data_IF_196479277821
#
_entry.id   IF_196479277821
#
_cell.length_a   1.000
_cell.length_b   1.000
_cell.length_c   1.000
_cell.angle_alpha   90.00
_cell.angle_beta   90.00
_cell.angle_gamma   90.00
#
_symmetry.space_group_name_H-M   'P 1'
#
loop_
_entity.id
_entity.type
_entity.pdbx_description
1 polymer ?
#
# COMPACT_ATOMS: atom_id res chain seq x y z
N UNK A 1 4.07 14.09 23.45
CA UNK A 1 4.18 12.88 22.98
C UNK A 1 3.33 11.68 23.38
N UNK A 2 3.00 11.63 24.38
CA UNK A 2 1.84 10.82 25.15
C UNK A 2 0.91 10.82 24.25
N UNK A 3 0.43 12.27 24.06
CA UNK A 3 -1.23 11.93 23.85
C UNK A 3 -1.20 11.95 22.58
N UNK A 4 -0.37 12.49 21.17
CA UNK A 4 0.03 11.53 19.95
C UNK A 4 -0.20 10.22 19.65
N UNK A 5 0.19 9.61 20.72
CA UNK A 5 0.36 8.14 20.97
C UNK A 5 -1.16 7.30 20.95
N UNK A 6 -2.15 7.83 21.79
CA UNK A 6 -3.36 8.00 22.47
C UNK A 6 -4.11 7.85 20.97
N UNK A 7 -3.77 9.05 20.10
CA UNK A 7 -4.79 9.36 18.88
C UNK A 7 -4.33 8.06 17.53
N UNK A 8 -2.89 7.57 17.54
CA UNK A 8 -2.96 7.15 16.61
C UNK A 8 -3.41 5.39 17.39
N UNK A 9 -3.37 5.05 18.18
CA UNK A 9 -4.30 3.68 19.09
C UNK A 9 -5.91 4.10 18.30
N UNK A 10 -5.79 4.88 18.75
CA UNK A 10 -7.78 5.07 18.53
C UNK A 10 -8.30 4.83 16.99
N UNK A 11 -7.76 5.15 15.90
CA UNK A 11 -7.77 4.85 14.98
C UNK A 11 -7.69 3.79 14.10
N UNK A 12 -6.49 3.10 15.07
CA UNK A 12 -6.10 1.72 14.33
C UNK A 12 -7.11 0.84 15.02
N UNK A 13 -7.84 1.40 16.13
CA UNK A 13 -9.14 0.28 16.64
C UNK A 13 -10.41 0.31 16.12
N UNK A 14 -10.82 1.44 14.91
CA UNK A 14 -11.66 1.85 14.34
C UNK A 14 -11.68 1.26 12.81
N UNK A 15 -10.27 0.89 12.55
CA UNK A 15 -10.24 0.24 11.15
C UNK A 15 -10.41 -1.06 11.80
N UNK A 16 -10.22 -2.29 12.85
CA UNK A 16 -10.47 -3.36 13.26
C UNK A 16 -11.99 -3.86 13.49
N UNK A 17 -12.25 -2.66 14.25
CA UNK A 17 -14.06 -3.02 15.08
C UNK A 17 -14.95 -2.98 13.98
N UNK A 18 -15.15 -3.11 12.43
CA UNK A 18 -15.88 -3.54 12.00
C UNK A 18 -16.77 -5.15 12.11
N UNK A 19 -15.99 -5.77 12.97
CA UNK A 19 -16.94 -7.13 13.24
C UNK A 19 -16.79 -7.31 14.13
N UNK A 20 -16.52 -7.11 15.53
CA UNK A 20 -17.07 -7.37 16.82
C UNK A 20 -17.78 -6.13 17.54
N UNK A 21 -18.71 -6.84 18.11
CA UNK A 21 -19.79 -5.95 19.71
C UNK A 21 -18.65 -6.44 20.58
N UNK A 22 -17.67 -5.64 21.11
CA UNK A 22 -17.41 -5.82 22.43
C UNK A 22 -16.93 -4.18 22.73
N UNK A 23 -17.88 -3.53 23.23
CA UNK A 23 -17.73 -2.21 23.50
C UNK A 23 -17.95 -2.08 24.95
N UNK A 24 -17.48 -2.59 26.07
CA UNK A 24 -17.39 -2.11 27.25
C UNK A 24 -16.01 -1.71 28.67
N UNK A 25 -15.42 -1.09 27.97
CA UNK A 25 -14.18 -0.53 29.03
C UNK A 25 -13.81 0.53 29.10
N UNK A 26 -14.33 1.68 28.41
CA UNK A 26 -13.93 2.81 28.09
C UNK A 26 -14.95 3.38 28.43
N UNK A 27 -16.06 3.66 29.43
CA UNK A 27 -17.00 4.37 29.40
C UNK A 27 -16.87 4.55 31.09
N UNK A 28 -15.63 5.47 31.40
CA UNK A 28 -15.72 6.28 31.99
C UNK A 28 -14.72 7.21 33.05
N UNK A 29 -14.79 8.48 32.03
CA UNK A 29 -14.31 9.70 32.69
C UNK A 29 -14.14 10.34 31.69
N UNK A 30 -15.34 11.38 31.69
CA UNK A 30 -15.61 12.46 31.07
C UNK A 30 -14.62 13.47 31.92
N UNK A 31 -13.40 13.74 31.43
CA UNK A 31 -12.04 14.72 31.45
C UNK A 31 -12.61 15.47 30.36
N UNK A 32 -12.51 16.81 30.16
CA UNK A 32 -12.48 17.86 29.58
C UNK A 32 -11.36 17.55 28.32
N UNK A 33 -11.30 16.71 27.98
CA UNK A 33 -10.36 16.39 26.21
C UNK A 33 -10.35 17.10 25.50
N UNK A 34 -9.44 17.58 24.82
CA UNK A 34 -9.13 18.69 23.77
C UNK A 34 -9.68 17.48 22.62
N UNK A 35 -10.35 18.60 21.66
CA UNK A 35 -11.23 17.81 20.12
C UNK A 35 -9.70 17.22 19.60
N UNK A 36 -10.72 15.57 19.95
CA UNK A 36 -9.37 14.68 18.71
C UNK A 36 -9.60 15.29 17.28
N UNK A 37 -8.43 15.83 16.72
CA UNK A 37 -8.53 15.87 15.25
C UNK A 37 -7.37 15.07 14.86
N UNK A 38 -7.60 14.97 13.53
CA UNK A 38 -6.10 14.34 12.66
C UNK A 38 -6.63 14.76 11.33
N UNK A 39 -5.32 14.69 10.96
CA UNK A 39 -4.90 15.88 10.40
C UNK A 39 -4.10 15.01 8.79
N UNK A 40 -4.88 14.43 8.07
CA UNK A 40 -4.54 13.01 7.01
C UNK A 40 -4.32 13.86 5.46
N UNK A 41 -3.21 13.46 4.82
CA UNK A 41 -2.56 13.91 3.86
C UNK A 41 -2.55 12.59 2.75
N UNK A 42 -3.57 12.73 2.10
CA UNK A 42 -3.54 10.97 1.15
C UNK A 42 -3.31 11.03 -0.09
N UNK A 43 -2.42 10.41 -0.59
CA UNK A 43 -2.19 9.84 -1.89
C UNK A 43 -3.08 9.31 -2.83
N UNK A 44 -4.54 9.74 -2.42
CA UNK A 44 -5.40 8.91 -3.56
C UNK A 44 -6.09 10.12 -3.94
N UNK A 45 -7.07 9.86 -5.21
CA UNK A 45 -7.79 10.72 -5.27
C UNK A 45 -9.17 10.26 -4.32
N UNK A 46 -10.07 12.02 -4.75
CA UNK A 46 -11.20 11.84 -3.83
C UNK A 46 -12.17 10.48 -4.44
N UNK A 47 -12.21 9.98 -5.67
CA UNK A 47 -12.63 9.15 -6.25
C UNK A 47 -12.47 7.27 -5.66
N UNK A 48 -10.89 7.26 -4.73
CA UNK A 48 -10.67 6.24 -4.63
C UNK A 48 -11.81 5.80 -3.61
N UNK A 49 -11.92 4.00 -3.42
CA UNK A 49 -12.64 3.08 -3.06
C UNK A 49 -11.88 3.50 -1.32
N UNK A 50 -11.21 3.32 -1.36
CA UNK A 50 -10.59 3.14 0.00
C UNK A 50 -10.60 4.38 0.89
N UNK A 51 -10.13 5.46 0.27
CA UNK A 51 -10.35 6.57 1.06
C UNK A 51 -12.04 7.13 1.24
N UNK A 52 -13.14 6.65 0.41
CA UNK A 52 -14.49 6.55 0.70
C UNK A 52 -14.74 5.84 1.49
N UNK A 53 -14.06 4.89 2.20
CA UNK A 53 -14.34 3.62 3.21
C UNK A 53 -13.68 4.04 4.57
N UNK A 54 -12.42 4.87 4.49
CA UNK A 54 -12.03 5.46 5.36
C UNK A 54 -12.73 6.80 5.81
N UNK A 55 -13.38 7.35 4.99
CA UNK A 55 -14.12 8.73 5.96
C UNK A 55 -15.24 8.08 6.31
N UNK A 56 -15.67 7.41 5.78
CA UNK A 56 -16.82 6.87 6.43
C UNK A 56 -16.45 6.13 7.23
N UNK A 57 -15.61 5.62 7.78
CA UNK A 57 -15.41 5.18 9.05
C UNK A 57 -15.57 6.33 10.22
N UNK A 58 -14.61 7.52 9.63
CA UNK A 58 -14.20 8.39 10.49
C UNK A 58 -15.41 9.38 10.88
N UNK A 59 -16.93 9.60 9.66
CA UNK A 59 -18.30 9.67 9.91
C UNK A 59 -18.75 8.88 11.24
N UNK A 60 -18.44 7.85 10.94
CA UNK A 60 -18.95 6.46 12.01
C UNK A 60 -18.59 6.42 13.27
N UNK A 61 -17.37 6.62 13.24
CA UNK A 61 -16.80 7.16 15.21
C UNK A 61 -17.27 8.64 15.61
N UNK A 62 -17.31 9.39 15.04
CA UNK A 62 -17.82 10.72 14.87
C UNK A 62 -19.32 10.58 16.04
N UNK A 63 -19.75 9.60 15.72
CA UNK A 63 -21.20 9.71 15.76
C UNK A 63 -21.32 9.11 18.11
N UNK A 64 -19.85 8.80 18.20
CA UNK A 64 -19.85 8.46 19.47
C UNK A 64 -18.70 9.34 20.20
N UNK A 65 -17.97 9.84 19.09
CA UNK A 65 -17.38 10.94 20.03
C UNK A 65 -17.40 12.07 19.11
N UNK A 66 -18.20 13.35 19.07
CA UNK A 66 -19.14 14.45 18.82
C UNK A 66 -17.59 15.56 18.62
N UNK A 67 -16.49 15.42 19.35
CA UNK A 67 -15.31 16.45 19.17
C UNK A 67 -14.91 15.65 18.37
N UNK A 68 -14.95 14.62 17.84
CA UNK A 68 -13.69 13.97 16.57
C UNK A 68 -13.93 14.59 15.57
N UNK A 69 -12.50 15.43 15.16
CA UNK A 69 -12.39 15.62 13.71
C UNK A 69 -11.19 15.08 12.85
N UNK A 70 -11.82 14.61 11.63
CA UNK A 70 -10.54 13.89 10.63
C UNK A 70 -11.12 14.46 9.37
N UNK A 71 -9.74 15.50 9.15
CA UNK A 71 -9.33 16.32 8.06
C UNK A 71 -8.75 15.72 7.02
N UNK A 72 -9.10 15.94 5.74
CA UNK A 72 -8.44 14.59 4.92
C UNK A 72 -8.30 16.00 3.67
N UNK A 73 -7.01 16.13 2.75
CA UNK A 73 -6.13 16.64 1.67
C UNK A 73 -5.60 15.29 0.99
N UNK A 74 -6.14 15.30 -0.38
CA UNK A 74 -6.24 14.19 -1.16
C UNK A 74 -5.53 14.79 -2.14
N UNK A 75 -4.31 14.25 -2.57
CA UNK A 75 -3.56 14.68 -3.92
C UNK A 75 -3.01 13.41 -4.16
N UNK A 76 -4.04 13.35 -5.89
CA UNK A 76 -3.83 12.31 -6.22
C UNK A 76 -2.01 12.35 -7.27
N UNK A 77 -1.90 13.10 -7.85
CA UNK A 77 -0.95 13.31 -8.33
C UNK A 77 0.33 12.82 -7.79
N UNK A 78 1.33 11.64 -7.90
CA UNK A 78 2.02 11.28 -6.86
C UNK A 78 3.21 12.16 -6.95
N UNK A 79 3.76 12.70 -8.02
CA UNK A 79 5.08 13.73 -8.01
C UNK A 79 4.63 14.44 -6.61
N UNK A 80 3.50 15.34 -7.23
CA UNK A 80 3.01 16.54 -6.05
C UNK A 80 2.60 16.04 -4.82
N UNK A 81 2.14 15.23 -4.84
CA UNK A 81 2.33 14.36 -3.17
C UNK A 81 3.32 14.52 -2.44
N UNK A 82 4.62 13.50 -3.05
CA UNK A 82 5.66 12.95 -2.50
C UNK A 82 6.39 14.32 -1.83
N UNK A 83 6.42 15.50 -3.11
CA UNK A 83 7.30 16.99 -2.82
C UNK A 83 6.59 17.73 -1.83
N UNK A 84 5.28 17.51 -1.23
CA UNK A 84 4.50 18.26 -0.80
C UNK A 84 4.79 17.55 0.59
N UNK A 85 4.55 16.26 1.13
CA UNK A 85 5.67 15.43 2.40
C UNK A 85 6.86 16.02 2.84
N UNK A 86 7.91 15.49 1.51
CA UNK A 86 9.09 16.66 1.88
C UNK A 86 9.57 17.83 2.49
N UNK A 87 8.40 18.60 1.50
CA UNK A 87 8.48 20.08 2.16
C UNK A 87 7.89 20.30 3.52
N UNK A 88 6.78 19.59 3.93
CA UNK A 88 6.28 19.54 5.66
C UNK A 88 7.20 18.54 6.41
N UNK A 89 7.98 17.69 5.71
CA UNK A 89 9.31 17.12 6.44
C UNK A 89 10.30 17.88 7.11
N UNK A 90 10.73 18.90 5.73
CA UNK A 90 11.87 19.62 6.34
C UNK A 90 11.53 20.49 7.24
N UNK A 91 10.30 21.32 6.93
CA UNK A 91 9.79 22.32 7.93
C UNK A 91 9.47 21.95 9.30
N UNK A 92 9.36 20.45 9.58
CA UNK A 92 8.53 20.03 11.02
C UNK A 92 7.24 19.90 11.60
N UNK A 93 6.60 20.00 10.29
CA UNK A 93 4.93 20.25 9.94
C UNK A 93 4.38 18.96 9.98
N UNK A 94 4.87 17.66 9.55
CA UNK A 94 4.30 16.47 9.24
C UNK A 94 3.11 16.33 9.69
N UNK A 95 2.10 16.44 9.04
CA UNK A 95 0.76 15.57 9.21
C UNK A 95 0.16 14.45 10.41
N UNK A 96 -0.15 14.18 11.28
CA UNK A 96 -0.87 12.82 12.15
C UNK A 96 -0.80 11.84 11.27
N UNK A 97 -1.12 12.17 9.50
CA UNK A 97 -1.09 10.79 9.01
C UNK A 97 -0.78 10.94 7.67
N UNK A 98 -0.23 10.29 6.96
CA UNK A 98 0.07 10.30 5.41
C UNK A 98 0.36 8.95 4.90
N UNK A 99 0.02 8.58 3.54
CA UNK A 99 0.41 7.87 3.08
C UNK A 99 2.18 7.40 2.18
N UNK A 100 2.54 6.56 2.81
CA UNK A 100 4.04 6.02 2.57
C UNK A 100 3.74 4.67 2.14
N UNK A 101 5.48 4.28 1.35
CA UNK A 101 6.09 3.47 1.21
C UNK A 101 7.04 3.33 2.03
N UNK A 102 7.86 2.02 1.88
CA UNK A 102 8.81 1.38 2.64
C UNK A 102 10.27 1.76 1.82
N UNK A 103 10.28 3.36 1.59
CA UNK A 103 11.57 3.72 0.61
C UNK A 103 12.69 4.32 1.36
N UNK A 104 13.82 4.59 0.99
CA UNK A 104 14.79 5.18 1.37
C UNK A 104 14.33 6.20 1.98
N UNK A 105 13.39 7.60 1.61
CA UNK A 105 13.43 8.76 2.63
C UNK A 105 12.19 8.65 3.56
N UNK A 106 11.09 7.80 3.51
CA UNK A 106 10.30 7.36 4.90
C UNK A 106 11.27 6.56 5.88
N UNK A 107 12.24 5.69 5.60
CA UNK A 107 13.34 5.14 6.37
C UNK A 107 13.91 6.38 6.94
N UNK A 108 13.99 7.06 6.35
CA UNK A 108 14.90 8.32 6.31
C UNK A 108 14.48 9.14 7.89
N UNK A 109 13.19 8.73 7.69
CA UNK A 109 12.15 9.76 8.72
C UNK A 109 12.16 9.02 9.95
N UNK A 110 12.04 7.79 10.02
CA UNK A 110 12.05 6.95 11.29
C UNK A 110 12.87 6.96 11.86
N UNK A 111 13.92 6.75 11.07
CA UNK A 111 15.90 6.96 11.59
C UNK A 111 15.89 8.23 12.38
N UNK A 112 14.65 9.62 12.42
CA UNK A 112 14.91 10.82 13.06
C UNK A 112 13.86 11.24 13.69
N UNK A 113 13.42 9.71 14.36
CA UNK A 113 11.94 9.66 15.35
C UNK A 113 10.92 10.55 14.80
N UNK A 114 10.55 10.90 13.25
CA UNK A 114 9.30 11.46 13.29
C UNK A 114 8.12 10.99 12.79
N UNK A 115 8.28 9.70 13.45
CA UNK A 115 7.28 8.92 12.53
C UNK A 115 7.14 7.44 14.06
N UNK A 116 6.26 7.56 14.38
CA UNK A 116 5.31 6.36 15.50
C UNK A 116 5.65 5.02 15.13
N UNK A 117 6.24 4.08 15.54
CA UNK A 117 6.41 2.41 15.19
C UNK A 117 4.54 2.47 15.44
N UNK A 118 4.96 1.34 14.01
CA UNK A 118 3.17 0.57 14.12
C UNK A 118 3.80 -1.00 14.92
N UNK A 119 4.84 -1.24 15.25
CA UNK A 119 4.97 -2.48 16.27
C UNK A 119 4.60 -2.56 17.30
N UNK A 120 5.08 -1.19 18.00
CA UNK A 120 4.13 -0.73 18.85
C UNK A 120 2.93 -0.78 19.35
N UNK A 121 2.42 -0.05 18.32
CA UNK A 121 0.48 0.03 17.97
C UNK A 121 0.76 -1.08 18.11
N UNK A 122 0.85 -2.51 17.42
CA UNK A 122 0.17 -3.45 16.89
C UNK A 122 0.32 -4.34 18.20
N UNK A 123 1.21 -3.89 19.30
CA UNK A 123 1.70 -4.67 20.59
C UNK A 123 0.71 -3.90 21.90
N UNK A 124 0.44 -2.44 22.01
CA UNK A 124 -0.59 -2.16 22.42
C UNK A 124 -1.66 -2.13 22.81
N UNK A 125 -2.24 -2.47 21.30
CA UNK A 125 -3.88 -3.13 21.12
C UNK A 125 -3.75 -4.26 20.83
N UNK A 126 -3.11 -4.78 20.91
CA UNK A 126 -3.12 -6.38 21.11
C UNK A 126 -3.97 -7.16 20.29
N UNK A 127 -3.58 -6.69 18.55
CA UNK A 127 -4.16 -6.49 17.51
C UNK A 127 -3.39 -7.05 15.89
N UNK A 128 -2.16 -7.38 16.26
CA UNK A 128 -1.07 -7.98 15.71
C UNK A 128 -1.78 -9.28 14.55
N UNK A 129 -2.49 -10.03 15.33
CA UNK A 129 -2.99 -11.40 15.05
C UNK A 129 -3.79 -11.33 13.88
N UNK A 130 -4.63 -9.47 13.74
CA UNK A 130 -5.84 -9.46 12.63
C UNK A 130 -5.21 -9.19 11.52
N UNK A 131 -4.15 -9.18 11.12
CA UNK A 131 -3.22 -8.60 9.74
C UNK A 131 -3.10 -10.14 9.19
N UNK A 132 -3.28 -9.55 7.90
CA UNK A 132 -1.96 -11.16 6.93
C UNK A 132 -0.72 -10.83 7.06
N UNK A 133 0.11 -11.63 6.98
CA UNK A 133 1.04 -11.52 7.01
C UNK A 133 2.00 -11.08 6.19
N UNK A 134 1.29 -11.04 4.78
CA UNK A 134 1.83 -10.12 3.72
C UNK A 134 1.55 -8.26 4.51
N UNK A 135 0.47 -8.12 5.33
CA UNK A 135 0.31 -6.81 5.43
C UNK A 135 1.18 -6.64 6.53
N UNK A 136 2.02 -7.39 7.17
CA UNK A 136 3.00 -6.99 8.58
C UNK A 136 4.70 -7.12 7.72
N UNK A 137 4.36 -7.91 6.89
CA UNK A 137 5.67 -8.13 6.06
C UNK A 137 6.34 -7.28 4.99
N UNK A 138 5.54 -6.82 4.27
CA UNK A 138 5.71 -5.90 3.47
C UNK A 138 6.20 -4.58 3.50
N UNK A 139 5.22 -4.08 4.62
CA UNK A 139 5.81 -2.82 5.11
C UNK A 139 7.39 -2.27 5.91
N UNK A 140 8.26 -3.68 6.19
CA UNK A 140 9.30 -3.60 6.51
C UNK A 140 10.26 -3.05 6.35
N UNK A 141 11.00 -2.25 6.67
CA UNK A 141 12.35 -1.11 6.64
C UNK A 141 13.43 -2.10 6.72
N UNK A 142 14.71 -1.97 6.42
CA UNK A 142 15.99 -2.24 6.09
C UNK A 142 16.27 -2.77 7.12
N UNK A 143 15.86 -2.51 8.70
CA UNK A 143 16.58 -3.05 9.50
C UNK A 143 15.03 -3.63 10.26
N UNK A 144 14.02 -4.35 9.11
CA UNK A 144 12.88 -4.99 9.83
C UNK A 144 11.92 -4.54 11.01
N UNK A 145 12.27 -3.05 11.30
CA UNK A 145 11.33 -2.68 12.13
C UNK A 145 10.21 -2.20 10.96
N UNK A 146 8.84 -2.13 11.73
CA UNK A 146 7.71 -1.75 11.07
C UNK A 146 6.95 0.05 11.23
N UNK A 147 7.30 0.83 10.89
CA UNK A 147 6.48 2.34 11.04
C UNK A 147 5.36 2.34 10.00
N UNK A 148 4.73 1.73 8.78
CA UNK A 148 3.79 1.66 8.35
C UNK A 148 2.21 0.65 8.61
N UNK A 149 1.62 1.04 8.67
CA UNK A 149 0.20 0.51 8.55
C UNK A 149 -0.49 0.01 7.60
N UNK A 150 -0.52 -1.11 6.95
CA UNK A 150 -1.17 -1.79 6.21
C UNK A 150 -2.49 -2.02 5.79
N UNK A 151 -3.61 -0.86 5.54
CA UNK A 151 -4.98 -1.16 6.18
C UNK A 151 -5.57 -1.20 4.71
N UNK A 152 -5.02 -1.46 3.80
CA UNK A 152 -5.60 -1.80 2.07
C UNK A 152 -4.59 -2.16 1.40
N UNK A 153 -5.07 -3.05 0.83
CA UNK A 153 -4.46 -3.95 -0.63
C UNK A 153 -4.86 -4.11 -1.83
N UNK A 154 -4.49 -4.08 -2.46
CA UNK A 154 -5.33 -4.93 -4.14
C UNK A 154 -3.65 -6.02 -4.69
N UNK A 155 -4.45 -6.22 -6.17
CA UNK A 155 -3.56 -7.87 -6.45
C UNK A 155 -3.84 -7.21 -7.78
N UNK A 156 -2.81 -7.65 -8.38
CA UNK A 156 -2.69 -7.30 -10.12
C UNK A 156 -2.42 -8.67 -10.54
N UNK A 157 -3.34 -8.64 -11.66
CA UNK A 157 -3.51 -9.67 -12.49
C UNK A 157 -2.95 -9.53 -13.87
N UNK A 158 -2.74 -10.13 -14.60
CA UNK A 158 -3.52 -9.77 -16.24
C UNK A 158 -5.00 -10.25 -16.62
N UNK A 159 -5.40 -9.39 -16.76
CA UNK A 159 -6.95 -9.26 -17.34
C UNK A 159 -7.00 -9.52 -18.40
N UNK A 160 -8.41 -10.22 -19.43
CA UNK A 160 -8.85 -9.75 -20.82
C UNK A 160 -10.07 -10.08 -21.08
N UNK A 161 -10.13 -9.50 -22.21
CA UNK A 161 -11.47 -9.01 -22.47
C UNK A 161 -12.33 -10.69 -23.15
N UNK A 162 -13.18 -11.50 -22.88
CA UNK A 162 -13.49 -12.89 -23.03
C UNK A 162 -13.98 -12.84 -24.68
N UNK A 163 -14.94 -11.48 -24.98
CA UNK A 163 -15.35 -11.43 -26.49
C UNK A 163 -13.92 -11.36 -27.16
N UNK A 164 -12.72 -10.93 -27.14
CA UNK A 164 -11.63 -10.40 -27.93
C UNK A 164 -11.13 -11.73 -28.41
N UNK A 165 -10.63 -12.92 -27.46
CA UNK A 165 -10.41 -14.29 -27.24
C UNK A 165 -11.16 -14.89 -27.90
N UNK A 166 -12.51 -14.81 -27.63
CA UNK A 166 -13.29 -15.58 -28.65
C UNK A 166 -13.48 -15.43 -30.02
N UNK A 167 -13.46 -13.88 -30.82
CA UNK A 167 -13.16 -12.72 -31.57
C UNK A 167 -12.05 -13.81 -32.22
N UNK A 168 -10.96 -13.83 -31.63
CA UNK A 168 -9.64 -14.40 -32.56
C UNK A 168 -9.40 -16.07 -32.43
N UNK A 169 -10.77 -16.77 -31.65
CA UNK A 169 -10.08 -18.41 -31.56
C UNK A 169 -9.64 -19.00 -30.92
N UNK A 170 -9.40 -18.40 -29.33
CA UNK A 170 -8.31 -18.24 -28.43
C UNK A 170 -9.36 -18.87 -27.73
N UNK A 171 -9.83 -20.41 -26.80
CA UNK A 171 -10.39 -20.66 -25.83
C UNK A 171 -10.26 -21.11 -24.69
N UNK A 172 -8.57 -20.57 -24.72
CA UNK A 172 -8.01 -20.77 -23.47
C UNK A 172 -7.17 -20.05 -23.01
N UNK A 173 -6.88 -19.77 -21.75
CA UNK A 173 -5.58 -18.82 -20.95
C UNK A 173 -4.39 -19.18 -21.30
N UNK A 174 -3.24 -18.51 -21.66
CA UNK A 174 -2.07 -18.89 -21.48
C UNK A 174 -2.02 -19.42 -20.42
N UNK A 175 -1.01 -20.55 -20.04
CA UNK A 175 -0.17 -21.10 -18.66
C UNK A 175 1.69 -20.86 -19.27
N UNK A 176 1.79 -20.66 -19.99
CA UNK A 176 3.43 -20.36 -20.43
C UNK A 176 3.54 -19.18 -21.33
N UNK A 177 4.94 -18.54 -21.16
CA UNK A 177 5.52 -17.22 -21.86
C UNK A 177 4.65 -17.83 -23.26
N UNK A 178 5.69 -18.94 -23.78
CA UNK A 178 5.04 -19.07 -25.60
C UNK A 178 3.62 -19.00 -25.62
N UNK A 179 3.01 -20.05 -24.79
CA UNK A 179 1.04 -19.60 -24.93
C UNK A 179 0.60 -17.97 -25.18
N UNK A 180 1.10 -17.23 -24.10
CA UNK A 180 1.31 -15.78 -24.05
C UNK A 180 1.58 -15.03 -25.53
N UNK A 181 2.86 -15.84 -25.95
CA UNK A 181 3.12 -14.62 -27.45
C UNK A 181 2.55 -15.29 -28.15
N UNK A 182 1.70 -16.62 -28.80
CA UNK A 182 1.09 -16.85 -29.17
C UNK A 182 -0.47 -16.44 -29.20
N UNK A 183 -0.81 -16.35 -28.23
CA UNK A 183 -2.49 -15.43 -27.97
C UNK A 183 -2.13 -13.89 -28.85
N UNK A 184 -1.08 -13.50 -28.22
CA UNK A 184 -0.52 -12.24 -28.64
C UNK A 184 -0.58 -12.00 -30.10
N UNK A 185 -0.11 -12.51 -30.68
CA UNK A 185 0.49 -13.24 -31.99
C UNK A 185 -1.46 -13.39 -32.87
N UNK A 186 -2.48 -13.92 -32.46
CA UNK A 186 -3.81 -14.40 -32.96
C UNK A 186 -4.59 -13.08 -32.86
N UNK A 187 -4.33 -12.06 -31.54
CA UNK A 187 -5.33 -11.24 -31.11
C UNK A 187 -4.90 -9.85 -31.90
N UNK A 188 -3.36 -10.14 -32.32
CA UNK A 188 -2.40 -9.17 -33.41
C UNK A 188 -3.60 -9.49 -35.40
N UNK A 189 -3.52 -11.26 -35.57
CA UNK A 189 -3.72 -11.05 -36.45
C UNK A 189 -5.56 -11.16 -36.81
N UNK A 190 -6.35 -11.26 -35.51
CA UNK A 190 -7.70 -10.28 -35.82
C UNK A 190 -7.64 -9.15 -35.93
N UNK A 191 -6.30 -7.98 -35.63
CA UNK A 191 -6.89 -6.82 -35.69
C UNK A 191 -7.16 -6.09 -34.19
N UNK A 192 -6.70 -6.65 -33.48
CA UNK A 192 -6.64 -6.22 -32.12
C UNK A 192 -5.57 -6.21 -31.20
N UNK A 193 -5.16 -5.10 -30.12
CA UNK A 193 -4.35 -4.47 -29.87
C UNK A 193 -4.19 -5.96 -28.43
N UNK A 194 -3.04 -6.81 -28.40
CA UNK A 194 -2.83 -7.97 -28.12
C UNK A 194 -2.79 -7.24 -26.32
N UNK A 195 -2.12 -6.22 -26.24
CA UNK A 195 -1.19 -6.34 -24.41
C UNK A 195 -1.54 -4.41 -24.42
N UNK A 196 -2.36 -3.97 -23.20
CA UNK A 196 -2.53 -2.41 -23.17
C UNK A 196 -1.93 -2.45 -21.53
N UNK A 197 -1.13 -1.62 -21.80
CA UNK A 197 -0.41 -1.09 -20.13
C UNK A 197 -0.77 0.57 -20.19
N UNK A 198 -0.65 0.82 -19.02
CA UNK A 198 -1.42 2.10 -18.08
C UNK A 198 -0.25 3.52 -18.55
N UNK A 199 0.48 2.42 -17.93
CA UNK A 199 1.96 3.41 -17.47
C UNK A 199 3.25 2.55 -17.69
N UNK A 200 4.76 3.01 -17.65
CA UNK A 200 6.03 2.21 -17.56
C UNK A 200 5.98 1.46 -16.42
N UNK A 201 5.14 1.90 -15.12
CA UNK A 201 5.98 0.65 -14.09
C UNK A 201 4.69 -0.45 -14.41
N UNK A 202 3.84 -0.49 -15.05
CA UNK A 202 3.24 -1.50 -15.28
C UNK A 202 4.15 -2.94 -15.92
N UNK A 203 4.76 -2.15 -16.74
CA UNK A 203 5.57 -2.81 -17.51
C UNK A 203 6.50 -3.39 -17.03
N UNK A 204 6.99 -2.42 -16.35
CA UNK A 204 8.27 -2.88 -15.50
C UNK A 204 7.72 -4.09 -14.06
N UNK A 205 6.68 -4.18 -13.76
CA UNK A 205 6.54 -4.93 -12.92
C UNK A 205 6.42 -6.67 -13.63
N UNK A 206 6.28 -6.39 -14.58
CA UNK A 206 6.44 -7.94 -15.58
C UNK A 206 7.50 -8.58 -15.67
N UNK A 207 8.69 -7.94 -15.30
CA UNK A 207 10.35 -8.84 -15.51
C UNK A 207 10.27 -9.17 -14.53
N UNK A 208 9.28 -8.82 -13.31
CA UNK A 208 9.86 -8.94 -11.78
C UNK A 208 9.42 -10.31 -11.36
N UNK A 209 8.73 -10.90 -12.08
CA UNK A 209 7.85 -12.43 -12.06
C UNK A 209 8.82 -13.20 -12.73
N UNK A 210 9.88 -13.12 -13.75
CA UNK A 210 10.93 -13.41 -14.22
C UNK A 210 11.96 -14.09 -12.89
N UNK A 211 12.40 -12.88 -11.78
CA UNK A 211 13.32 -13.39 -11.05
C UNK A 211 12.70 -13.82 -9.86
N UNK A 212 11.84 -13.93 -9.44
CA UNK A 212 10.42 -14.77 -8.85
C UNK A 212 11.01 -16.17 -8.64
N UNK A 213 11.09 -16.22 -10.03
CA UNK A 213 10.99 -17.72 -10.87
C UNK A 213 12.14 -18.43 -10.81
N UNK A 214 12.94 -17.34 -10.81
CA UNK A 214 14.59 -18.06 -11.01
C UNK A 214 15.29 -18.07 -9.49
N UNK A 215 14.83 -16.75 -8.78
CA UNK A 215 15.60 -17.17 -7.56
C UNK A 215 14.39 -17.02 -5.95
N UNK A 216 13.11 -16.98 -6.39
CA UNK A 216 12.01 -16.81 -5.50
C UNK A 216 11.58 -15.50 -5.36
N UNK A 217 11.02 -15.12 -4.33
CA UNK A 217 10.36 -13.98 -3.99
C UNK A 217 11.60 -13.05 -3.18
N UNK A 218 12.95 -13.59 -2.96
CA UNK A 218 13.72 -12.77 -1.77
C UNK A 218 14.57 -12.38 -2.92
N UNK A 219 14.90 -12.42 -3.51
CA UNK A 219 15.21 -11.43 -5.09
C UNK A 219 15.61 -10.46 -4.67
N UNK A 220 14.13 -9.51 -4.93
CA UNK A 220 13.95 -8.33 -4.83
C UNK A 220 14.42 -7.26 -3.31
N UNK A 221 14.00 -8.18 -2.94
CA UNK A 221 14.57 -8.19 -1.64
C UNK A 221 15.76 -7.70 -0.72
N UNK A 222 16.56 -9.01 -1.71
CA UNK A 222 17.82 -8.71 -1.25
C UNK A 222 18.24 -8.08 -2.08
N UNK A 223 18.12 -7.39 -3.53
CA UNK A 223 18.36 -6.43 -4.03
C UNK A 223 18.19 -4.56 -3.31
N UNK A 224 17.22 -4.88 -2.64
CA UNK A 224 16.84 -3.42 -2.20
C UNK A 224 17.54 -3.43 -0.88
N UNK A 225 18.11 -4.55 -0.40
CA UNK A 225 18.99 -4.23 1.18
C UNK A 225 20.65 -4.51 0.49
N UNK A 226 20.89 -4.04 -0.57
CA UNK A 226 21.92 -4.29 -1.52
C UNK A 226 23.19 -5.92 -1.30
N UNK A 227 22.47 -6.87 -0.96
CA UNK A 227 22.84 -8.03 -0.45
C UNK A 227 22.43 -9.14 -2.09
N UNK A 228 22.13 -8.28 -2.96
CA UNK A 228 21.90 -8.98 -4.28
C UNK A 228 22.17 -7.75 -5.20
N UNK A 229 22.96 -8.21 -6.51
CA UNK A 229 22.75 -6.83 -7.54
C UNK A 229 22.17 -7.40 -9.06
N UNK A 230 21.49 -6.16 -9.46
CA UNK A 230 20.79 -6.07 -10.60
C UNK A 230 21.60 -6.81 -12.03
N UNK A 231 22.65 -6.25 -11.90
CA UNK A 231 23.51 -6.95 -12.82
C UNK A 231 24.04 -8.35 -12.25
N UNK A 232 23.78 -9.14 -11.68
CA UNK A 232 23.66 -10.44 -11.44
C UNK A 232 23.30 -11.40 -12.46
N UNK A 233 23.20 -12.43 -12.79
CA UNK A 233 22.91 -13.67 -13.91
C UNK A 233 21.09 -13.73 -13.75
N UNK A 234 20.24 -13.38 -12.66
CA UNK A 234 19.10 -13.55 -12.72
C UNK A 234 18.43 -12.01 -13.22
N UNK A 235 19.62 -10.58 -12.73
CA UNK A 235 19.04 -9.48 -13.12
C UNK A 235 19.39 -9.22 -14.75
N UNK A 236 19.69 -9.49 -15.18
CA UNK A 236 19.78 -9.88 -16.55
C UNK A 236 19.22 -10.41 -17.34
N UNK A 237 18.93 -11.84 -16.92
CA UNK A 237 17.53 -12.45 -17.39
C UNK A 237 16.35 -11.99 -17.74
N UNK A 238 16.06 -11.05 -15.84
CA UNK A 238 15.34 -10.21 -15.94
C UNK A 238 14.83 -9.39 -17.17
N UNK A 239 16.18 -8.03 -17.34
CA UNK A 239 15.82 -7.69 -18.16
C UNK A 239 15.49 -7.77 -19.64
N UNK A 240 16.47 -8.92 -20.04
CA UNK A 240 16.15 -9.39 -21.26
C UNK A 240 14.59 -10.28 -21.32
N UNK A 241 13.58 -10.49 -20.31
CA UNK A 241 12.80 -11.13 -20.42
C UNK A 241 11.46 -9.40 -21.21
N UNK A 242 12.10 -8.65 -21.23
CA UNK A 242 11.38 -7.33 -21.43
C UNK A 242 11.47 -7.19 -22.95
N UNK A 243 12.32 -7.93 -23.49
CA UNK A 243 12.46 -7.86 -24.84
C UNK A 243 11.74 -8.43 -26.00
#
# INVERSE_FOLDING_TARGET
>A
MKLKKVMAATLATMMCLSSFSMMNVWADKKEDSEPLVINYISARGETDAALKTLKKLAEDYKKDHPDFEFNVESIADRETYLQKIKILASSNELPDWFDADPEAFFEGLCKKDLIYSVDDLYDELGIKDKFFDIALNYPKLSDGSNYLMTWHGNVEYFWYHKDMFEKAGITETPQTLEDLLDVCKKLKDAGMTPISAGNYDMIMRYPAFKAFRLEGNDFIDNARMGKEKFNSETGIATAQYTQ
#
